data_IF_687292574083
#
_entry.id   IF_687292574083
#
_cell.length_a   1.000
_cell.length_b   1.000
_cell.length_c   1.000
_cell.angle_alpha   90.00
_cell.angle_beta   90.00
_cell.angle_gamma   90.00
#
_symmetry.space_group_name_H-M   'P 1'
#
loop_
_entity.id
_entity.type
_entity.pdbx_description
1 polymer ?
#
# COMPACT_ATOMS: atom_id res chain seq x y z
N UNK A 1 -8.02 3.49 18.37
CA UNK A 1 -6.90 3.08 17.12
C UNK A 1 -6.10 1.38 18.27
N UNK A 2 -5.78 1.25 17.24
CA UNK A 2 -4.62 -0.59 17.47
C UNK A 2 -3.52 -0.34 17.26
N UNK A 3 -2.35 -0.70 17.56
CA UNK A 3 -1.18 -0.77 16.73
C UNK A 3 -0.75 -1.94 17.07
N UNK A 4 -0.11 -2.16 15.87
CA UNK A 4 1.20 -3.72 15.49
C UNK A 4 2.44 -3.16 15.49
N UNK A 5 3.42 -4.26 16.06
CA UNK A 5 4.63 -4.45 16.19
C UNK A 5 5.19 -4.99 14.67
N UNK A 6 5.83 -4.51 13.90
CA UNK A 6 6.95 -5.32 12.72
C UNK A 6 7.75 -6.13 13.69
N UNK A 7 7.60 -7.66 13.75
CA UNK A 7 7.85 -8.92 13.85
C UNK A 7 9.39 -9.06 13.99
N UNK A 8 10.05 -9.08 14.76
CA UNK A 8 12.02 -9.16 14.93
C UNK A 8 12.33 -7.53 15.30
N UNK A 9 11.51 -6.47 15.38
CA UNK A 9 11.93 -5.25 15.14
C UNK A 9 10.92 -4.37 16.77
N UNK A 10 11.01 -2.95 16.36
CA UNK A 10 10.89 -2.04 17.75
C UNK A 10 9.60 -1.26 17.10
N UNK A 11 9.49 -1.38 15.80
CA UNK A 11 8.85 -1.02 14.85
C UNK A 11 7.31 -1.17 14.89
N UNK A 12 6.61 -0.11 15.89
CA UNK A 12 5.29 0.01 15.81
C UNK A 12 4.23 0.81 15.39
N UNK A 13 3.17 0.44 14.41
CA UNK A 13 2.34 1.41 13.76
C UNK A 13 1.09 1.17 14.38
N UNK A 14 0.31 2.33 13.67
CA UNK A 14 -1.44 2.06 13.90
C UNK A 14 -1.79 1.04 12.76
N UNK A 15 -2.59 0.34 13.16
CA UNK A 15 -3.46 -0.74 12.12
C UNK A 15 -3.78 -0.41 11.02
N UNK A 16 -4.73 1.51 11.09
CA UNK A 16 -4.88 2.08 10.14
C UNK A 16 -3.31 3.25 9.83
N UNK A 17 -2.81 3.56 8.41
CA UNK A 17 -1.93 4.22 8.37
C UNK A 17 -2.44 5.55 7.21
N UNK A 18 -2.13 6.54 7.29
CA UNK A 18 -2.33 7.36 6.53
C UNK A 18 -1.53 7.61 5.13
N UNK A 19 -1.72 7.20 4.07
CA UNK A 19 -1.12 7.13 2.75
C UNK A 19 -1.42 8.61 1.85
N UNK A 20 -0.15 9.02 1.72
CA UNK A 20 -0.24 10.57 0.91
C UNK A 20 -0.33 10.81 -0.42
N UNK A 21 -0.06 9.25 -0.71
CA UNK A 21 -0.38 9.38 -2.57
C UNK A 21 -1.97 10.08 -2.63
N UNK A 22 -3.10 10.20 -2.07
CA UNK A 22 -4.07 10.61 -2.12
C UNK A 22 -4.21 11.98 -2.37
N UNK A 23 -3.79 12.70 -1.48
CA UNK A 23 -3.25 14.13 -0.99
C UNK A 23 -2.47 14.82 -2.16
N UNK A 24 -1.41 14.08 -2.30
CA UNK A 24 -0.27 14.59 -3.25
C UNK A 24 0.21 14.57 -4.45
N UNK A 25 -0.67 13.91 -5.02
CA UNK A 25 -0.60 13.17 -6.42
C UNK A 25 -1.51 13.87 -7.72
N UNK A 26 -2.97 14.48 -7.46
CA UNK A 26 -3.74 15.25 -7.80
C UNK A 26 -4.55 14.17 -8.53
N UNK A 27 -4.44 12.90 -8.08
CA UNK A 27 -5.16 12.02 -8.43
C UNK A 27 -6.47 11.42 -8.11
N UNK A 28 -6.79 11.84 -7.05
CA UNK A 28 -7.73 11.76 -6.04
C UNK A 28 -8.70 13.11 -5.69
N UNK A 29 -8.13 14.44 -6.65
CA UNK A 29 -8.63 15.73 -6.26
C UNK A 29 -7.79 16.28 -6.33
N UNK A 30 -7.84 17.98 -5.80
CA UNK A 30 -6.50 18.58 -5.67
C UNK A 30 -6.81 19.02 -4.23
N UNK A 31 -5.44 19.10 -3.27
CA UNK A 31 -6.33 19.42 -2.13
C UNK A 31 -4.85 20.68 -2.37
N UNK A 32 -4.84 21.75 -1.67
CA UNK A 32 -4.36 22.52 -0.93
C UNK A 32 -3.01 22.62 0.09
N UNK A 33 -1.81 22.58 0.41
CA UNK A 33 -1.06 22.44 1.51
C UNK A 33 -1.92 22.75 2.80
N UNK A 34 -3.07 23.58 2.94
CA UNK A 34 -3.56 23.68 4.30
C UNK A 34 -4.87 22.90 4.44
N UNK A 35 -5.20 22.35 3.55
CA UNK A 35 -6.50 20.95 3.59
C UNK A 35 -5.42 19.82 4.01
N UNK A 36 -4.28 19.10 2.91
CA UNK A 36 -3.62 18.30 3.31
C UNK A 36 -2.85 18.24 4.92
N UNK A 37 -2.83 19.38 5.39
CA UNK A 37 -1.85 19.48 6.23
C UNK A 37 -3.01 18.93 7.51
N UNK A 38 -3.77 19.65 7.35
CA UNK A 38 -4.98 19.44 8.42
C UNK A 38 -5.83 18.10 8.45
N UNK A 39 -5.98 17.26 7.09
CA UNK A 39 -6.29 15.92 7.33
C UNK A 39 -4.91 15.04 8.17
N UNK A 40 -3.84 15.69 7.77
CA UNK A 40 -2.75 14.71 8.51
C UNK A 40 -3.16 14.82 9.94
N UNK A 41 -3.09 16.12 10.54
CA UNK A 41 -3.01 16.08 11.67
C UNK A 41 -4.07 15.68 12.51
N UNK A 42 -5.65 15.81 11.75
CA UNK A 42 -6.86 14.78 12.15
C UNK A 42 -6.62 13.55 12.21
N UNK A 43 -6.15 12.84 11.95
CA UNK A 43 -5.48 11.57 11.78
C UNK A 43 -4.82 11.37 12.45
N UNK A 44 -3.75 11.94 12.79
CA UNK A 44 -2.95 11.57 13.98
C UNK A 44 -3.61 12.07 15.12
N UNK A 45 -4.50 13.00 15.44
CA UNK A 45 -5.61 13.61 16.44
C UNK A 45 -6.18 11.73 16.63
N UNK A 46 -6.72 10.71 15.21
CA UNK A 46 -6.83 9.48 15.61
C UNK A 46 -6.57 8.71 16.41
N UNK A 47 -4.92 8.95 16.41
CA UNK A 47 -4.07 7.66 16.64
C UNK A 47 -3.55 6.87 15.49
N UNK A 48 -3.25 7.52 14.09
CA UNK A 48 -2.94 7.24 13.52
C UNK A 48 -1.31 8.03 13.55
N UNK A 49 -0.45 6.99 13.10
CA UNK A 49 0.79 7.13 13.29
C UNK A 49 1.63 6.97 12.50
N UNK A 50 1.62 5.45 11.28
CA UNK A 50 2.28 5.67 9.92
C UNK A 50 1.99 6.48 8.99
N UNK A 51 2.53 7.22 8.51
CA UNK A 51 2.39 7.93 7.39
C UNK A 51 3.42 7.07 6.16
N UNK A 52 2.39 6.82 4.78
CA UNK A 52 3.32 6.48 3.96
C UNK A 52 3.32 7.60 2.69
N UNK A 53 4.71 7.69 2.05
CA UNK A 53 4.81 8.92 1.09
C UNK A 53 5.55 8.10 -0.04
N UNK A 54 6.02 8.65 -0.56
CA UNK A 54 7.27 8.26 -2.10
C UNK A 54 7.86 9.44 -2.71
N UNK A 55 9.25 9.21 -2.57
CA UNK A 55 9.71 10.68 -3.26
C UNK A 55 9.53 11.17 -4.86
N UNK A 56 8.70 10.12 -5.48
CA UNK A 56 7.73 10.54 -6.85
C UNK A 56 6.27 11.19 -6.29
N UNK A 57 6.03 10.86 -5.48
CA UNK A 57 4.18 11.38 -5.03
C UNK A 57 4.30 13.22 -4.96
N UNK A 58 3.68 13.31 -5.71
CA UNK A 58 4.15 15.10 -6.19
C UNK A 58 5.37 15.48 -6.39
N UNK A 59 6.45 14.45 -6.57
CA UNK A 59 7.95 15.00 -6.98
C UNK A 59 8.64 15.47 -5.64
N UNK A 60 8.43 14.62 -4.54
CA UNK A 60 8.93 14.78 -3.48
C UNK A 60 7.65 15.53 -2.45
N UNK A 61 6.59 16.11 -3.07
CA UNK A 61 5.80 16.82 -1.94
C UNK A 61 4.77 16.17 -0.62
N UNK A 62 4.79 15.14 -1.34
CA UNK A 62 4.48 13.84 -0.17
C UNK A 62 5.38 14.16 1.08
N UNK A 63 6.85 14.12 1.09
CA UNK A 63 7.92 14.25 2.42
C UNK A 63 7.44 15.49 2.69
N UNK A 64 7.69 16.38 2.29
CA UNK A 64 7.75 17.57 2.26
C UNK A 64 6.13 18.27 3.36
N UNK A 65 5.18 17.88 2.95
CA UNK A 65 3.44 17.70 3.75
C UNK A 65 4.28 16.97 5.21
N UNK A 66 4.83 15.62 5.31
CA UNK A 66 4.79 15.23 6.58
C UNK A 66 6.01 16.14 7.33
N UNK A 67 6.98 16.82 6.73
CA UNK A 67 8.23 17.30 7.54
C UNK A 67 7.50 19.04 7.96
N UNK A 68 5.91 19.31 7.25
CA UNK A 68 5.35 20.85 7.69
C UNK A 68 4.46 20.33 8.57
N UNK A 69 3.41 19.31 8.51
CA UNK A 69 2.74 18.84 9.33
C UNK A 69 3.08 18.58 10.95
N UNK A 70 4.36 17.70 11.01
CA UNK A 70 4.93 17.30 11.94
C UNK A 70 6.40 17.91 12.51
N UNK A 71 6.39 19.25 12.67
CA UNK A 71 7.84 19.47 12.77
C UNK A 71 8.56 19.51 14.17
N UNK A 72 7.20 18.93 15.38
CA UNK A 72 7.97 18.32 16.49
C UNK A 72 7.32 17.20 16.73
N UNK A 73 7.37 16.79 16.84
CA UNK A 73 6.41 15.29 16.34
C UNK A 73 7.02 14.14 15.71
N UNK A 74 8.32 14.19 15.75
CA UNK A 74 9.36 13.08 15.03
C UNK A 74 9.40 11.71 15.35
N UNK A 75 9.34 11.89 16.31
CA UNK A 75 9.61 10.69 17.66
C UNK A 75 8.20 10.24 17.72
N UNK A 76 6.89 10.72 17.89
CA UNK A 76 5.67 10.27 17.69
C UNK A 76 5.03 9.70 16.58
N UNK A 77 5.72 10.00 15.17
CA UNK A 77 5.43 9.27 14.18
C UNK A 77 5.92 8.24 13.59
N UNK A 78 5.40 7.29 12.50
CA UNK A 78 6.43 6.73 11.30
C UNK A 78 6.30 6.71 10.44
N UNK A 79 7.79 7.24 9.86
CA UNK A 79 7.60 7.89 8.16
C UNK A 79 8.25 6.50 7.95
N UNK A 80 7.23 5.69 6.69
CA UNK A 80 7.48 4.86 5.39
C UNK A 80 7.71 5.92 4.38
N UNK A 81 8.99 5.84 3.76
CA UNK A 81 8.49 6.53 2.18
C UNK A 81 9.50 5.37 1.35
N UNK A 82 9.72 6.21 -0.26
CA UNK A 82 9.97 4.94 -1.25
C UNK A 82 11.24 5.47 -2.10
N UNK A 83 11.89 4.61 -2.57
CA UNK A 83 13.02 5.54 -3.26
C UNK A 83 13.08 4.29 -4.60
N UNK A 84 13.38 4.93 -5.83
CA UNK A 84 13.82 3.90 -6.68
C UNK A 84 14.00 4.54 -8.46
N UNK A 85 12.94 5.63 -8.36
CA UNK A 85 12.47 6.23 -9.79
C UNK A 85 13.42 7.43 -9.38
N UNK A 86 13.88 7.49 -10.77
CA UNK A 86 14.61 8.89 -11.54
C UNK A 86 13.25 10.34 -11.62
N UNK A 87 13.00 10.23 -10.66
CA UNK A 87 11.97 11.40 -10.98
C UNK A 87 12.44 12.98 -11.01
N UNK A 88 13.88 13.18 -10.53
CA UNK A 88 14.05 14.16 -10.97
C UNK A 88 14.47 14.33 -12.20
N UNK A 89 15.22 13.79 -13.28
CA UNK A 89 15.14 13.88 -14.48
C UNK A 89 14.19 13.77 -15.35
N UNK A 90 13.53 12.73 -14.69
CA UNK A 90 11.94 12.45 -15.68
C UNK A 90 10.55 12.69 -15.11
N UNK A 91 10.41 13.70 -13.96
CA UNK A 91 9.32 14.13 -13.46
C UNK A 91 8.41 14.70 -14.57
N UNK A 92 8.57 15.52 -15.39
CA UNK A 92 7.21 15.81 -16.26
C UNK A 92 6.95 14.63 -17.27
N UNK A 93 7.48 13.53 -17.39
CA UNK A 93 7.20 12.56 -18.18
C UNK A 93 6.27 11.64 -17.74
N UNK A 94 5.74 12.27 -16.53
CA UNK A 94 4.47 11.80 -15.70
C UNK A 94 2.83 12.79 -16.21
N UNK A 95 3.26 12.19 -18.03
CA UNK A 95 1.94 12.77 -18.49
C UNK A 95 0.77 11.57 -18.31
N UNK A 96 -0.27 12.47 -18.33
CA UNK A 96 -1.71 11.76 -17.61
C UNK A 96 -1.84 10.33 -18.46
N UNK A 97 -1.83 8.65 -17.61
CA UNK A 97 -1.90 7.94 -18.25
C UNK A 97 -0.36 6.83 -17.49
N UNK A 98 -0.09 6.46 -16.74
CA UNK A 98 0.62 5.57 -15.94
C UNK A 98 1.74 4.83 -16.52
N UNK A 99 2.17 5.91 -17.35
CA UNK A 99 3.96 5.41 -17.66
C UNK A 99 4.68 5.58 -16.41
N UNK A 100 5.68 4.26 -15.91
CA UNK A 100 6.38 4.67 -15.34
C UNK A 100 7.70 4.82 -15.97
N UNK A 101 8.11 5.65 -14.80
CA UNK A 101 9.02 6.27 -15.58
C UNK A 101 10.57 6.11 -15.29
N UNK A 102 11.45 6.47 -15.94
CA UNK A 102 13.22 5.33 -15.53
C UNK A 102 12.88 5.06 -13.80
N UNK A 103 13.82 4.11 -14.07
CA UNK A 103 14.11 3.92 -12.24
C UNK A 103 15.54 3.72 -12.82
N UNK A 104 16.56 3.86 -11.22
CA UNK A 104 17.50 3.52 -11.25
C UNK A 104 17.54 3.30 -9.36
N UNK A 105 17.88 1.73 -9.41
CA UNK A 105 18.46 1.35 -8.36
C UNK A 105 20.08 0.94 -7.81
N UNK A 106 21.14 1.51 -8.78
CA UNK A 106 22.37 1.91 -8.37
C UNK A 106 22.70 2.20 -7.04
N UNK A 107 23.43 1.87 -6.17
CA UNK A 107 24.32 1.70 -4.70
C UNK A 107 23.83 3.69 -4.55
N UNK A 108 24.61 4.33 -5.66
CA UNK A 108 24.43 5.99 -5.67
C UNK A 108 23.29 6.37 -5.80
N UNK A 109 22.26 6.01 -6.41
CA UNK A 109 20.48 6.73 -6.83
C UNK A 109 20.16 6.10 -5.76
N UNK A 110 20.34 4.80 -4.92
CA UNK A 110 19.82 4.57 -3.95
C UNK A 110 19.92 5.65 -2.90
N UNK A 111 21.19 5.70 -2.41
CA UNK A 111 22.22 6.65 -1.48
C UNK A 111 21.43 8.07 -1.69
N UNK A 112 22.01 8.70 -3.04
CA UNK A 112 21.59 9.99 -3.38
C UNK A 112 19.77 10.32 -2.68
N UNK A 113 18.82 8.89 -3.27
CA UNK A 113 17.59 9.37 -2.87
C UNK A 113 17.03 9.40 -1.51
N UNK A 114 17.62 8.55 -0.62
CA UNK A 114 17.12 8.32 0.50
C UNK A 114 17.90 9.51 0.99
N UNK A 115 19.28 10.31 0.96
CA UNK A 115 19.84 11.83 1.43
C UNK A 115 18.42 12.86 0.89
N UNK A 116 18.16 13.02 -0.15
CA UNK A 116 17.16 13.94 -0.36
C UNK A 116 15.74 13.47 -0.07
N UNK A 117 15.51 12.43 0.44
CA UNK A 117 14.69 12.10 1.26
C UNK A 117 14.39 13.04 2.66
N UNK A 118 15.68 12.32 3.46
CA UNK A 118 15.87 12.96 4.13
C UNK A 118 15.55 14.52 4.66
N UNK A 119 16.16 15.15 3.81
CA UNK A 119 16.32 16.50 3.31
C UNK A 119 14.80 17.11 3.12
N UNK A 120 14.24 16.52 2.45
CA UNK A 120 12.53 17.30 3.03
C UNK A 120 11.58 16.63 3.58
N UNK A 121 12.10 15.60 4.27
CA UNK A 121 11.57 15.15 5.68
C UNK A 121 12.02 15.95 6.42
N UNK A 122 13.38 16.34 6.85
CA UNK A 122 13.88 17.12 7.12
C UNK A 122 13.74 16.63 8.71
N UNK A 123 14.48 15.37 8.73
CA UNK A 123 15.19 14.36 9.87
C UNK A 123 16.28 13.58 9.49
N UNK A 124 16.63 13.03 10.17
CA UNK A 124 17.72 12.89 10.42
C UNK A 124 17.53 11.00 10.29
N UNK A 125 16.74 10.47 10.07
CA UNK A 125 16.27 8.75 9.73
C UNK A 125 14.91 8.99 8.94
N UNK A 126 14.50 7.85 8.28
CA UNK A 126 13.39 7.19 8.33
C UNK A 126 13.01 6.06 8.48
N UNK A 127 11.37 5.66 8.98
CA UNK A 127 11.89 4.28 9.96
C UNK A 127 11.60 3.39 8.67
N UNK A 128 11.12 3.42 7.80
CA UNK A 128 10.54 2.50 6.78
C UNK A 128 10.86 3.04 5.02
N UNK A 129 12.11 2.70 4.93
CA UNK A 129 12.90 2.72 3.44
C UNK A 129 12.28 1.69 2.22
N UNK A 130 11.38 1.83 1.24
CA UNK A 130 10.81 0.71 0.59
C UNK A 130 11.41 1.45 -0.81
N UNK A 131 11.71 -0.08 -1.80
CA UNK A 131 12.48 -0.42 -3.01
C UNK A 131 11.09 0.00 -3.55
N UNK A 132 10.61 1.03 -4.71
CA UNK A 132 9.73 1.23 -4.93
C UNK A 132 9.45 0.26 -6.63
N UNK A 133 8.53 -0.71 -6.84
CA UNK A 133 8.45 -1.28 -7.80
C UNK A 133 9.71 -1.96 -8.89
N UNK A 134 10.31 -2.79 -8.01
CA UNK A 134 11.51 -3.39 -7.91
C UNK A 134 11.29 -4.20 -9.23
N UNK A 135 12.50 -4.96 -9.60
CA UNK A 135 12.33 -6.04 -10.66
C UNK A 135 13.17 -7.13 -11.15
N UNK A 136 12.53 -8.36 -10.99
CA UNK A 136 13.70 -9.51 -11.03
C UNK A 136 15.33 -9.18 -10.63
N UNK A 137 15.48 -8.42 -11.39
CA UNK A 137 16.90 -8.33 -11.33
C UNK A 137 17.69 -7.54 -10.05
N UNK A 138 16.84 -6.73 -8.97
CA UNK A 138 16.96 -6.01 -8.04
C UNK A 138 16.51 -6.89 -6.98
N UNK A 139 16.02 -8.05 -7.30
CA UNK A 139 15.90 -9.32 -6.09
C UNK A 139 17.04 -9.93 -5.76
N UNK A 140 18.29 -9.78 -7.17
CA UNK A 140 19.52 -10.60 -6.86
C UNK A 140 20.54 -9.86 -6.88
N UNK A 141 20.45 -8.51 -6.92
CA UNK A 141 21.61 -7.02 -6.83
C UNK A 141 22.56 -6.99 -5.36
N UNK A 142 23.00 -7.90 -4.87
CA UNK A 142 23.51 -7.82 -3.78
C UNK A 142 24.50 -6.62 -3.36
N UNK A 143 24.75 -5.60 -4.86
CA UNK A 143 25.01 -4.65 -3.96
C UNK A 143 24.47 -3.63 -3.41
N UNK A 144 22.66 -3.62 -4.31
CA UNK A 144 21.83 -2.59 -3.53
C UNK A 144 21.05 -2.82 -2.28
N UNK A 145 21.07 -4.41 -2.29
CA UNK A 145 20.76 -4.59 -1.01
C UNK A 145 22.04 -4.59 0.21
N UNK A 146 22.51 -4.54 -0.11
CA UNK A 146 24.20 -4.33 0.67
C UNK A 146 24.19 -2.57 1.21
N UNK A 147 24.07 -1.90 -0.01
CA UNK A 147 23.47 -0.50 0.02
C UNK A 147 22.63 -0.15 1.07
N UNK A 148 21.40 -0.86 1.15
CA UNK A 148 20.25 -0.86 2.39
C UNK A 148 21.13 -1.26 3.81
N UNK A 149 21.42 -1.91 3.98
CA UNK A 149 22.35 -2.27 5.38
C UNK A 149 23.12 -1.48 5.87
N UNK A 150 23.97 -0.97 4.61
CA UNK A 150 24.97 0.76 4.99
C UNK A 150 23.90 1.71 5.39
N UNK A 151 22.63 2.25 5.01
CA UNK A 151 22.36 2.85 5.48
C UNK A 151 21.57 2.67 6.71
N UNK A 152 20.91 1.51 6.83
CA UNK A 152 20.74 1.35 8.22
C UNK A 152 21.65 1.10 9.32
N UNK A 153 23.13 0.93 8.66
CA UNK A 153 24.10 0.65 10.07
C UNK A 153 24.16 2.25 10.23
N UNK A 154 24.19 3.22 9.08
CA UNK A 154 24.40 4.67 8.94
C UNK A 154 23.63 5.10 10.39
N UNK A 155 22.29 4.75 10.57
CA UNK A 155 21.56 5.51 10.82
C UNK A 155 20.07 5.91 10.47
N UNK A 156 20.56 5.90 8.73
CA UNK A 156 19.51 7.03 8.21
C UNK A 156 18.05 6.10 7.82
N UNK A 157 18.37 4.51 7.89
CA UNK A 157 16.96 4.02 7.71
C UNK A 157 17.21 3.01 8.62
N UNK A 158 15.63 2.59 9.23
CA UNK A 158 15.70 2.05 10.53
C UNK A 158 15.52 0.61 10.53
N UNK A 159 14.45 0.54 9.26
CA UNK A 159 13.94 -0.55 8.52
C UNK A 159 13.69 -0.34 6.84
N UNK A 160 13.74 -1.56 6.10
CA UNK A 160 13.89 -1.26 4.85
C UNK A 160 12.73 -2.58 4.34
N UNK A 161 12.20 -2.19 3.09
CA UNK A 161 11.37 -3.17 2.55
C UNK A 161 11.52 -3.24 0.68
N UNK A 162 10.28 -3.62 0.60
CA UNK A 162 9.60 -3.34 -1.02
C UNK A 162 8.21 -2.84 -0.96
N UNK A 163 7.83 -2.00 -1.83
CA UNK A 163 6.72 -1.49 -2.38
C UNK A 163 6.67 -1.98 -4.02
N UNK A 164 5.43 -2.96 -3.79
CA UNK A 164 5.03 -3.89 -5.32
C UNK A 164 4.44 -2.84 -6.22
N UNK A 165 4.30 -2.93 -7.39
CA UNK A 165 3.35 -2.24 -8.23
C UNK A 165 1.70 -2.68 -8.11
N UNK A 166 1.01 -2.29 -9.63
CA UNK A 166 -0.13 -3.23 -9.89
C UNK A 166 -0.19 -4.17 -9.29
N UNK A 167 -1.03 -5.15 -8.72
CA UNK A 167 -1.11 -6.50 -8.00
C UNK A 167 -0.70 -7.45 -9.08
N UNK A 168 -0.76 -7.13 -9.78
CA UNK A 168 -0.86 -8.53 -10.73
C UNK A 168 0.59 -8.57 -11.96
N UNK A 169 1.42 -7.47 -12.14
CA UNK A 169 3.22 -7.56 -12.66
C UNK A 169 3.82 -8.03 -11.67
N UNK A 170 3.53 -7.73 -10.60
CA UNK A 170 5.00 -8.20 -8.97
C UNK A 170 4.72 -9.33 -8.50
N UNK A 171 4.35 -10.53 -9.46
CA UNK A 171 3.95 -11.69 -8.26
C UNK A 171 5.62 -12.61 -8.49
N UNK A 172 6.44 -12.49 -9.21
CA UNK A 172 7.70 -13.16 -9.15
C UNK A 172 8.72 -12.70 -8.39
N UNK A 173 8.63 -10.59 -8.69
CA UNK A 173 9.51 -10.06 -7.78
C UNK A 173 9.02 -10.40 -6.12
N UNK A 174 8.52 -10.35 -6.00
CA UNK A 174 7.34 -10.27 -4.48
C UNK A 174 7.78 -11.85 -3.66
N UNK A 175 7.52 -12.51 -4.56
CA UNK A 175 7.81 -14.31 -4.09
C UNK A 175 9.00 -14.65 -4.07
N UNK A 176 10.26 -14.61 -4.65
CA UNK A 176 11.73 -14.64 -5.25
C UNK A 176 12.07 -12.93 -3.55
N UNK A 177 11.81 -12.48 -3.66
CA UNK A 177 12.44 -10.66 -2.42
C UNK A 177 11.92 -11.34 -1.71
N UNK A 178 11.02 -12.15 -1.08
CA UNK A 178 10.66 -12.75 0.81
C UNK A 178 11.22 -14.15 0.81
N UNK A 179 12.15 -14.61 -0.32
CA UNK A 179 12.38 -16.12 -0.33
C UNK A 179 13.92 -15.62 -0.05
N UNK A 180 14.55 -14.46 -0.64
CA UNK A 180 16.10 -14.97 -1.03
C UNK A 180 16.63 -13.44 -0.04
N UNK A 181 15.66 -12.69 0.58
CA UNK A 181 16.47 -11.19 1.39
C UNK A 181 15.59 -11.07 2.65
N UNK A 182 16.20 -10.17 3.59
CA UNK A 182 15.73 -9.71 4.69
C UNK A 182 14.90 -9.07 4.75
N UNK A 183 13.32 -8.87 4.35
CA UNK A 183 12.20 -7.74 4.25
C UNK A 183 11.91 -7.55 5.77
N UNK A 184 11.59 -6.46 6.21
CA UNK A 184 10.89 -6.34 7.31
C UNK A 184 9.57 -5.69 6.70
N UNK A 185 8.86 -5.14 5.43
CA UNK A 185 7.77 -5.37 5.25
C UNK A 185 8.11 -5.33 3.68
N UNK A 186 6.53 -6.17 3.14
CA UNK A 186 6.35 -5.85 1.91
C UNK A 186 4.98 -5.12 1.62
N UNK A 187 4.79 -3.97 0.70
CA UNK A 187 3.64 -3.03 0.80
C UNK A 187 3.22 -3.84 -0.83
N UNK A 188 1.91 -4.24 -0.73
CA UNK A 188 1.54 -4.68 -1.72
C UNK A 188 -0.42 -4.20 -1.53
N UNK A 189 -1.04 -4.03 -3.10
CA UNK A 189 -2.37 -4.44 -3.12
C UNK A 189 -2.93 -5.64 -2.29
N UNK A 190 -3.86 -6.05 -1.74
CA UNK A 190 -4.42 -6.92 -1.16
C UNK A 190 -6.25 -5.87 -0.82
N UNK A 191 -7.39 -6.68 -0.97
CA UNK A 191 -8.59 -6.55 -0.79
C UNK A 191 -9.25 -8.00 -1.01
N UNK A 192 -10.62 -7.87 -0.32
CA UNK A 192 -11.41 -9.13 -0.46
C UNK A 192 -11.86 -9.40 -2.24
N UNK A 193 -11.59 -8.21 -3.26
CA UNK A 193 -11.83 -8.44 -4.15
C UNK A 193 -10.88 -8.39 -5.54
N UNK A 194 -9.76 -8.39 -4.59
CA UNK A 194 -8.29 -8.35 -5.05
C UNK A 194 -7.33 -8.83 -4.52
N UNK A 195 -7.32 -10.50 -4.28
CA UNK A 195 -6.95 -11.21 -3.08
C UNK A 195 -5.19 -11.98 -4.20
N UNK A 196 -5.13 -11.96 -5.08
CA UNK A 196 -3.75 -11.90 -5.42
C UNK A 196 -3.29 -11.17 -6.36
N UNK A 197 -1.85 -10.96 -6.19
CA UNK A 197 -1.27 -12.08 -5.82
C UNK A 197 -0.66 -11.89 -4.26
N UNK A 198 -1.45 -11.42 -3.57
CA UNK A 198 -1.07 -10.90 -2.08
C UNK A 198 -1.11 -12.61 -1.46
N UNK A 199 -2.35 -13.55 -1.47
CA UNK A 199 -2.03 -14.90 -0.90
C UNK A 199 -0.81 -15.33 -1.27
N UNK A 200 0.19 -15.01 -2.88
CA UNK A 200 1.13 -16.02 -2.77
C UNK A 200 2.21 -15.34 -2.03
N UNK A 201 2.18 -14.29 -1.52
CA UNK A 201 3.32 -13.29 -0.92
C UNK A 201 3.22 -13.73 1.02
N UNK A 202 1.87 -14.39 0.85
CA UNK A 202 1.98 -14.52 2.53
C UNK A 202 2.35 -15.65 2.68
N UNK A 203 1.99 -16.51 1.67
CA UNK A 203 2.40 -17.90 1.48
C UNK A 203 4.31 -18.21 1.49
N UNK A 204 4.45 -17.63 0.78
CA UNK A 204 5.81 -18.01 0.70
C UNK A 204 6.75 -17.13 1.95
N UNK A 205 6.38 -16.42 2.33
CA UNK A 205 6.82 -15.83 3.88
C UNK A 205 6.45 -16.86 4.83
N UNK A 206 5.29 -17.40 4.81
CA UNK A 206 4.74 -18.15 5.54
C UNK A 206 6.00 -20.00 5.10
N UNK A 207 6.13 -20.06 4.13
CA UNK A 207 6.67 -21.24 3.06
C UNK A 207 8.51 -21.19 3.36
N UNK A 208 9.02 -19.93 3.70
CA UNK A 208 9.99 -19.62 3.92
C UNK A 208 10.83 -19.38 5.31
N UNK A 209 9.54 -19.23 5.87
CA UNK A 209 9.66 -19.18 7.66
C UNK A 209 10.24 -17.52 8.13
N UNK A 210 10.44 -16.76 7.36
CA UNK A 210 10.23 -15.26 7.00
C UNK A 210 9.32 -14.25 8.07
N UNK A 211 9.95 -13.53 8.86
CA UNK A 211 8.70 -12.75 9.83
C UNK A 211 8.47 -11.46 9.13
N UNK A 212 9.13 -11.68 7.75
CA UNK A 212 8.21 -10.27 7.07
C UNK A 212 6.94 -10.28 6.79
N UNK A 213 6.38 -8.65 7.25
CA UNK A 213 5.21 -8.28 7.41
C UNK A 213 4.44 -7.37 6.49
N UNK A 214 3.22 -7.40 6.20
CA UNK A 214 2.85 -6.48 4.87
C UNK A 214 1.52 -5.38 5.23
N UNK A 215 2.01 -4.26 4.57
CA UNK A 215 1.35 -3.59 4.52
C UNK A 215 1.15 -2.95 3.55
N UNK A 216 -0.15 -2.78 3.65
CA UNK A 216 -1.91 -3.01 2.71
C UNK A 216 -2.10 -1.85 2.03
N UNK A 217 -2.04 -1.78 0.30
CA UNK A 217 -2.80 -0.40 -0.17
C UNK A 217 -3.60 -1.31 -0.97
N UNK A 218 -4.38 0.29 -1.33
CA UNK A 218 -5.75 -0.33 -1.88
C UNK A 218 -7.22 -0.96 -1.36
N UNK A 219 -6.32 -0.58 -0.31
CA UNK A 219 -8.04 -1.61 0.88
C UNK A 219 -8.92 -1.94 0.34
N UNK A 220 -9.67 -1.11 -0.21
CA UNK A 220 -11.29 -0.37 -0.90
C UNK A 220 -11.29 -0.92 -2.64
N UNK A 221 -10.36 -1.17 -2.85
CA UNK A 221 -10.42 -1.49 -4.08
C UNK A 221 -10.70 -0.27 -5.22
N UNK A 222 -10.51 0.74 -5.37
CA UNK A 222 -10.43 1.98 -5.12
C UNK A 222 -11.64 2.67 -4.78
N UNK A 223 -11.82 2.32 -3.68
CA UNK A 223 -13.48 3.05 -3.37
C UNK A 223 -14.42 1.71 -3.87
N UNK A 224 -14.26 0.91 -4.00
CA UNK A 224 -15.38 -0.02 -4.48
C UNK A 224 -16.32 -0.38 -3.18
N UNK A 225 -15.43 -1.28 -2.38
CA UNK A 225 -15.57 -1.82 -1.04
C UNK A 225 -16.21 -0.41 0.21
N UNK A 226 -15.81 0.76 -0.44
CA UNK A 226 -16.89 1.62 0.53
C UNK A 226 -18.31 1.37 0.12
N UNK A 227 -18.79 0.76 -0.84
CA UNK A 227 -20.01 0.52 -1.10
C UNK A 227 -21.31 1.59 -1.65
N UNK A 228 -20.57 2.38 -1.73
CA UNK A 228 -21.12 3.79 -2.36
C UNK A 228 -21.01 3.72 -3.71
N UNK A 229 -20.79 3.41 -4.58
CA UNK A 229 -21.04 3.41 -5.91
C UNK A 229 -22.15 2.61 -6.50
N UNK A 230 -22.75 3.80 -7.67
CA UNK A 230 -23.83 3.25 -8.48
C UNK A 230 -23.73 2.71 -9.51
N UNK A 231 -24.55 2.14 -10.69
CA UNK A 231 -24.34 2.09 -11.97
C UNK A 231 -24.15 3.28 -12.75
N UNK A 232 -24.73 4.52 -12.08
CA UNK A 232 -24.63 6.29 -12.54
C UNK A 232 -23.54 6.96 -12.29
N UNK A 233 -22.36 6.40 -11.35
CA UNK A 233 -21.72 6.85 -10.97
C UNK A 233 -20.77 7.00 -11.76
N UNK A 234 -19.90 8.12 -11.96
CA UNK A 234 -19.15 8.80 -12.89
C UNK A 234 -18.05 9.20 -12.49
N UNK A 235 -16.89 9.54 -12.90
CA UNK A 235 -15.23 9.83 -12.20
C UNK A 235 -15.27 10.73 -12.97
N UNK A 236 -14.73 12.26 -12.62
CA UNK A 236 -14.20 13.05 -13.55
C UNK A 236 -12.78 12.90 -14.42
N UNK A 237 -12.55 13.31 -15.43
CA UNK A 237 -11.34 13.03 -16.28
C UNK A 237 -9.61 13.05 -15.65
N UNK A 238 -9.89 13.66 -14.60
CA UNK A 238 -8.57 13.88 -13.55
C UNK A 238 -8.75 13.19 -12.22
N UNK A 239 -9.81 12.02 -12.09
CA UNK A 239 -9.47 11.73 -11.38
C UNK A 239 -8.96 9.71 -11.72
N UNK A 240 -8.32 9.36 -11.09
CA UNK A 240 -7.82 7.95 -11.36
C UNK A 240 -8.88 6.83 -11.93
N UNK A 241 -9.99 6.88 -11.18
CA UNK A 241 -11.00 5.56 -12.04
C UNK A 241 -11.52 5.62 -13.09
N UNK A 242 -11.31 7.14 -13.78
CA UNK A 242 -11.79 7.69 -14.99
C UNK A 242 -11.12 6.65 -15.82
N UNK A 243 -9.96 5.91 -15.68
CA UNK A 243 -9.64 5.07 -16.75
C UNK A 243 -9.37 2.97 -16.61
N UNK A 244 -10.53 3.48 -15.50
CA UNK A 244 -11.31 1.85 -15.38
C UNK A 244 -12.17 1.85 -16.44
N UNK A 245 -11.86 0.55 -17.29
CA UNK A 245 -13.55 0.11 -17.72
C UNK A 245 -15.12 0.54 -17.00
N UNK A 246 -16.19 0.92 -17.83
CA UNK A 246 -17.46 0.42 -17.30
C UNK A 246 -17.43 -0.84 -16.76
N UNK A 247 -17.26 -1.72 -17.13
CA UNK A 247 -17.58 -3.47 -16.51
C UNK A 247 -16.95 -3.07 -14.99
N UNK A 248 -15.76 -3.04 -14.79
CA UNK A 248 -15.08 -2.77 -13.70
C UNK A 248 -16.69 -2.26 -12.67
N UNK A 249 -16.65 -1.08 -13.08
CA UNK A 249 -17.54 -0.65 -11.84
C UNK A 249 -19.08 -1.41 -11.92
N UNK A 250 -19.77 -1.74 -13.44
CA UNK A 250 -20.75 -2.26 -12.84
C UNK A 250 -20.30 -3.92 -12.40
N UNK A 251 -19.52 -4.68 -12.68
CA UNK A 251 -19.00 -6.28 -11.85
C UNK A 251 -18.89 -5.59 -10.67
N UNK A 252 -17.96 -4.60 -10.14
CA UNK A 252 -17.85 -4.27 -8.89
C UNK A 252 -18.78 -3.62 -7.64
N UNK A 253 -19.87 -3.68 -8.45
CA UNK A 253 -21.09 -3.57 -7.43
C UNK A 253 -21.64 -4.72 -7.47
N UNK A 254 -21.82 -5.40 -8.22
CA UNK A 254 -22.21 -7.04 -8.14
C UNK A 254 -21.78 -7.55 -7.04
N UNK A 255 -20.58 -7.60 -7.16
CA UNK A 255 -19.89 -8.26 -6.14
C UNK A 255 -20.05 -7.66 -4.71
N UNK A 256 -19.84 -6.33 -4.98
CA UNK A 256 -20.20 -5.55 -3.40
C UNK A 256 -21.69 -6.13 -2.56
N UNK A 257 -22.52 -6.15 -3.35
CA UNK A 257 -23.95 -6.56 -3.30
C UNK A 257 -23.63 -7.79 -2.53
N UNK A 258 -22.82 -9.20 -3.02
CA UNK A 258 -22.62 -10.15 -2.33
C UNK A 258 -22.04 -9.79 -0.86
N UNK A 259 -21.41 -9.30 -0.19
CA UNK A 259 -20.50 -8.65 0.91
C UNK A 259 -21.53 -7.65 1.90
N UNK A 260 -22.56 -7.46 1.28
CA UNK A 260 -23.62 -6.60 2.30
C UNK A 260 -24.12 -6.99 3.14
N UNK A 261 -24.27 -8.57 3.61
CA UNK A 261 -23.75 -9.04 5.08
C UNK A 261 -22.95 -8.73 5.98
N UNK A 262 -21.82 -8.03 5.67
CA UNK A 262 -20.84 -7.85 6.91
C UNK A 262 -21.38 -6.44 7.25
N UNK A 263 -22.57 -5.34 6.31
CA UNK A 263 -23.01 -4.22 7.45
C UNK A 263 -23.82 -4.70 8.26
N UNK A 264 -23.46 -3.62 8.95
CA UNK A 264 -24.63 -3.94 10.57
C UNK A 264 -24.92 -2.35 11.02
N UNK A 265 -25.63 -2.18 12.54
CA UNK A 265 -25.47 -0.74 12.82
C UNK A 265 -24.49 -0.53 12.91
N UNK A 266 -23.25 -1.81 13.47
CA UNK A 266 -21.90 -0.62 14.33
C UNK A 266 -20.82 -0.96 13.44
N UNK A 267 -20.62 -1.36 12.03
CA UNK A 267 -19.66 -1.59 10.92
C UNK A 267 -20.61 -1.44 9.58
N UNK A 268 -19.67 -0.65 9.37
CA UNK A 268 -19.97 -0.23 7.25
C UNK A 268 -19.15 -0.91 6.72
N UNK A 269 -19.28 -1.36 5.37
CA UNK A 269 -18.61 -2.10 4.44
C UNK A 269 -17.47 -1.60 4.82
N UNK A 270 -16.92 -0.54 4.21
CA UNK A 270 -15.32 0.41 4.56
C UNK A 270 -14.70 -0.58 5.78
N UNK A 271 -15.50 -0.50 6.94
CA UNK A 271 -14.94 -1.24 7.96
C UNK A 271 -14.36 -2.45 8.11
N UNK A 272 -15.62 -3.46 7.21
CA UNK A 272 -15.09 -4.42 7.27
C UNK A 272 -14.24 -5.00 6.42
N UNK A 273 -13.57 -4.22 5.51
CA UNK A 273 -12.73 -4.35 4.39
C UNK A 273 -11.55 -4.07 5.34
N UNK A 274 -11.26 -3.21 5.89
CA UNK A 274 -10.14 -3.31 6.86
C UNK A 274 -10.11 -4.36 7.86
N UNK A 275 -11.11 -4.74 8.48
CA UNK A 275 -10.75 -5.80 9.04
C UNK A 275 -10.60 -7.17 9.09
N UNK A 276 -11.04 -7.38 7.77
CA UNK A 276 -10.95 -8.35 6.97
C UNK A 276 -8.86 -8.77 6.78
N UNK A 277 -8.78 -7.41 6.67
CA UNK A 277 -6.53 -7.31 6.48
C UNK A 277 -6.60 -7.93 7.65
N UNK A 278 -6.67 -6.88 8.63
CA UNK A 278 -6.32 -7.08 10.39
C UNK A 278 -6.45 -8.15 10.73
N UNK A 279 -7.40 -8.91 10.27
CA UNK A 279 -7.64 -10.53 10.39
C UNK A 279 -6.32 -11.11 10.54
N UNK A 280 -5.52 -10.81 9.38
CA UNK A 280 -4.05 -12.01 9.30
C UNK A 280 -3.42 -10.69 10.47
N UNK A 281 -2.38 -11.83 11.13
CA UNK A 281 -1.75 -11.38 11.92
C UNK A 281 -0.20 -10.68 11.02
N UNK A 282 0.04 -11.29 9.87
CA UNK A 282 1.28 -10.45 9.38
C UNK A 282 0.95 -9.16 8.47
N UNK A 283 -0.22 -8.93 8.17
CA UNK A 283 -0.64 -7.34 8.15
C UNK A 283 -0.39 -6.66 8.83
N UNK A 284 0.29 -5.67 9.44
CA UNK A 284 1.03 -4.74 9.98
C UNK A 284 0.24 -3.33 9.71
N UNK A 285 -0.33 -2.83 9.14
CA UNK A 285 -1.00 -2.05 8.66
C UNK A 285 -1.60 -1.63 7.36
N UNK A 286 -2.77 -1.25 7.36
CA UNK A 286 -3.18 -0.53 5.97
C UNK A 286 -3.80 0.57 5.72
N UNK A 287 -3.43 0.92 4.20
CA UNK A 287 -3.70 2.23 4.01
C UNK A 287 -4.68 2.45 2.90
N UNK A 288 -6.11 2.77 3.69
CA UNK A 288 -7.15 3.16 2.83
C UNK A 288 -6.59 4.67 2.17
N UNK A 289 -7.55 4.65 0.58
CA UNK A 289 -7.38 6.00 0.39
C UNK A 289 -8.29 6.87 0.77
N UNK A 290 -7.80 7.73 1.53
CA UNK A 290 -8.30 8.85 2.54
C UNK A 290 -8.20 10.24 1.81
N UNK A 291 -9.72 11.08 0.99
CA UNK A 291 -9.62 12.60 0.46
C UNK A 291 -10.75 13.38 1.34
N UNK A 292 -11.44 12.58 2.51
CA UNK A 292 -12.22 13.88 3.26
C UNK A 292 -12.07 13.05 4.94
N UNK A 293 -12.18 14.05 5.38
CA UNK A 293 -12.63 13.86 7.29
C UNK A 293 -13.97 12.56 7.70
N UNK A 294 -14.31 12.39 6.53
CA UNK A 294 -15.96 11.53 7.17
C UNK A 294 -15.17 10.46 6.62
N UNK A 295 -14.28 10.04 5.59
CA UNK A 295 -13.63 8.69 5.56
C UNK A 295 -12.56 8.63 6.58
N UNK A 296 -11.81 9.49 7.01
CA UNK A 296 -10.51 9.49 7.97
C UNK A 296 -11.51 9.20 9.31
N UNK A 297 -12.33 9.54 9.73
CA UNK A 297 -12.89 8.95 11.05
C UNK A 297 -13.56 7.61 10.37
N UNK A 298 -14.63 7.30 9.65
CA UNK A 298 -14.67 5.85 9.73
C UNK A 298 -13.65 5.10 9.82
N UNK A 299 -12.85 5.31 8.93
CA UNK A 299 -11.40 4.19 8.88
C UNK A 299 -10.65 3.97 9.96
N UNK A 300 -10.61 4.99 10.71
CA UNK A 300 -9.67 5.58 12.27
C UNK A 300 -10.67 4.28 13.12
N UNK A 301 -11.94 4.51 12.75
CA UNK A 301 -12.43 3.55 14.04
C UNK A 301 -12.61 1.69 13.37
N UNK A 302 -12.42 1.50 12.39
CA UNK A 302 -12.01 0.13 11.67
C UNK A 302 -11.67 -1.25 12.73
N UNK A 303 -10.45 -0.87 13.53
CA UNK A 303 -9.83 -2.00 14.21
C UNK A 303 -10.84 -1.91 15.58
N UNK A 304 -11.58 -1.30 15.71
CA UNK A 304 -12.52 -0.98 17.29
C UNK A 304 -13.97 -1.23 16.98
N UNK A 305 -14.15 -1.49 15.65
CA UNK A 305 -15.98 -1.93 15.16
C UNK A 305 -16.15 -3.71 15.77
N UNK A 306 -17.53 -3.82 15.59
CA UNK A 306 -17.34 -5.51 15.85
C UNK A 306 -16.62 -6.66 15.00
N UNK A 307 -16.21 -7.35 15.61
CA UNK A 307 -15.38 -8.18 14.18
C UNK A 307 -15.79 -8.75 13.65
N UNK A 308 -14.61 -9.32 12.41
CA UNK A 308 -15.93 -10.50 11.41
C UNK A 308 -15.65 -11.57 12.38
N UNK A 309 -16.55 -12.45 12.10
CA UNK A 309 -16.98 -14.01 12.78
C UNK A 309 -16.14 -14.73 11.68
N UNK A 310 -15.64 -16.12 12.30
CA UNK A 310 -15.26 -17.08 11.35
C UNK A 310 -16.04 -17.28 10.19
N UNK A 311 -17.64 -17.19 10.67
CA UNK A 311 -18.49 -17.98 9.13
C UNK A 311 -18.62 -16.72 8.49
N UNK A 312 -18.23 -15.11 8.74
CA UNK A 312 -18.37 -14.46 7.52
C UNK A 312 -16.90 -14.64 7.04
N UNK A 313 -15.95 -15.03 7.59
CA UNK A 313 -14.87 -14.94 6.54
C UNK A 313 -14.35 -16.09 5.69
N UNK A 314 -15.10 -17.24 6.04
CA UNK A 314 -15.36 -18.68 5.33
C UNK A 314 -15.95 -18.08 4.17
N UNK A 315 -17.34 -17.40 4.20
CA UNK A 315 -18.10 -16.73 3.21
C UNK A 315 -17.69 -15.98 2.65
N UNK A 316 -16.73 -15.19 2.85
CA UNK A 316 -15.90 -14.07 1.90
C UNK A 316 -15.13 -15.27 1.20
N UNK A 317 -14.33 -16.15 1.39
CA UNK A 317 -13.51 -17.13 0.76
C UNK A 317 -14.17 -17.70 -0.25
N UNK A 318 -15.46 -18.49 -0.01
CA UNK A 318 -16.31 -18.77 -0.54
C UNK A 318 -16.70 -17.78 -2.08
N UNK A 319 -17.40 -16.92 -1.76
CA UNK A 319 -17.55 -16.14 -2.61
C UNK A 319 -16.32 -15.11 -3.48
N UNK A 320 -15.35 -15.22 -3.06
CA UNK A 320 -13.91 -15.39 -4.01
C UNK A 320 -13.63 -15.74 -4.47
N UNK A 321 -13.61 -17.25 -4.38
CA UNK A 321 -13.53 -18.50 -4.91
C UNK A 321 -14.35 -19.03 -6.53
N UNK A 322 -15.73 -18.21 -6.24
CA UNK A 322 -16.57 -17.99 -7.21
C UNK A 322 -16.80 -16.95 -7.89
N UNK A 323 -15.73 -16.22 -7.55
CA UNK A 323 -15.71 -14.78 -8.18
C UNK A 323 -17.08 -13.58 -7.90
N UNK A 324 -17.61 -14.63 -6.59
CA UNK A 324 -18.84 -13.40 -6.35
C UNK A 324 -19.91 -13.86 -7.06
N UNK A 325 -20.10 -14.82 -7.95
CA UNK A 325 -21.35 -14.98 -8.69
C UNK A 325 -21.26 -14.30 -9.92
N UNK A 326 -20.37 -13.95 -10.59
CA UNK A 326 -20.26 -13.09 -11.07
C UNK A 326 -19.18 -13.25 -12.64
N UNK A 327 -20.10 -13.41 -13.68
CA UNK A 327 -19.05 -13.83 -15.08
C UNK A 327 -18.47 -12.67 -15.49
N UNK A 328 -17.32 -12.41 -15.52
CA UNK A 328 -16.28 -11.99 -15.61
C UNK A 328 -15.40 -12.31 -16.65
N UNK A 329 -14.87 -12.05 -17.78
CA UNK A 329 -13.48 -12.23 -18.34
C UNK A 329 -12.21 -11.97 -17.71
N UNK A 330 -11.68 -12.85 -17.55
CA UNK A 330 -10.17 -12.90 -17.11
C UNK A 330 -9.60 -11.94 -17.36
N UNK A 331 -9.06 -10.63 -16.84
CA UNK A 331 -8.27 -9.13 -16.93
C UNK A 331 -7.47 -10.02 -17.64
N UNK A 332 -6.80 -9.21 -19.10
CA UNK A 332 -5.96 -9.36 -19.40
C UNK A 332 -4.26 -8.77 -18.68
N UNK A 333 -3.36 -9.45 -18.72
CA UNK A 333 -2.47 -8.65 -17.41
C UNK A 333 -1.30 -8.67 -18.72
N UNK A 334 -0.39 -7.89 -18.72
CA UNK A 334 0.78 -7.44 -18.89
C UNK A 334 1.92 -8.07 -18.06
N UNK A 335 2.19 -9.36 -17.80
CA UNK A 335 3.11 -9.80 -17.10
C UNK A 335 2.40 -11.07 -17.15
N UNK A 336 3.10 -12.14 -15.91
CA UNK A 336 2.98 -13.82 -15.86
C UNK A 336 2.47 -13.67 -14.27
N UNK A 337 1.73 -14.10 -14.37
CA UNK A 337 0.57 -14.51 -13.42
C UNK A 337 1.22 -15.45 -12.47
N UNK A 338 1.70 -16.73 -13.38
CA UNK A 338 1.83 -17.56 -12.23
C UNK A 338 3.43 -17.72 -12.16
N UNK A 339 3.89 -18.15 -10.83
CA UNK A 339 5.15 -18.70 -10.94
C UNK A 339 6.00 -19.65 -11.84
N UNK A 340 6.81 -19.76 -12.88
CA UNK A 340 7.63 -20.79 -13.30
C UNK A 340 7.46 -22.23 -12.43
N UNK A 341 7.01 -22.98 -13.07
CA UNK A 341 7.07 -24.36 -12.15
C UNK A 341 8.21 -24.45 -12.23
N UNK A 342 8.22 -25.06 -10.97
CA UNK A 342 9.80 -25.27 -10.35
C UNK A 342 10.39 -26.53 -11.09
N UNK A 343 11.13 -26.34 -12.63
CA UNK A 343 11.66 -27.35 -13.16
C UNK A 343 12.46 -28.34 -11.92
N UNK A 344 11.85 -29.71 -11.58
CA UNK A 344 12.33 -30.49 -10.82
C UNK A 344 13.87 -30.85 -11.24
N UNK A 345 14.73 -30.21 -10.82
CA UNK A 345 16.21 -30.49 -11.15
C UNK A 345 16.41 -32.18 -10.41
N UNK A 346 16.34 -33.09 -11.66
CA UNK A 346 16.72 -34.08 -11.36
C UNK A 346 17.96 -34.70 -10.66
#
# INVERSE_FOLDING_TARGET
MRFRTYKNTDLTVSEVGFGLWTISTGWWGNFTEGEAIALMHKAFDLGMTLFDAADTYGNGLSEELIAKAFPNQRDEIVIATKVGYDFVHHGEARGRGQREIPQDFSPEAVTRATDAALKRLKTDRIDLLQLHNIRMEQVYDDALWKTLEKLKSEGKVRYYGIALGPAIGWLYEGVNCIRERELTSVQHIYNMLEQHPGHAFHDAATKAGKETMFLIRVTHSSGMLEGKYTPETKFPPTDHRSHRPRSWLLNGIKKVEQLRFLENAERTLGQAALQWLLADDRVASTLPNIYDEQQLVEFAKAPDTVPLTSDDMAKIEELYSDNFCVEEEPPKFKGTMELPQETAVA
#
